data_IF_857575273196
#
_entry.id   IF_857575273196
#
_cell.length_a   1.000
_cell.length_b   1.000
_cell.length_c   1.000
_cell.angle_alpha   90.00
_cell.angle_beta   90.00
_cell.angle_gamma   90.00
#
_symmetry.space_group_name_H-M   'P 1'
#
loop_
_entity.id
_entity.type
_entity.pdbx_description
1 polymer ?
#
# COMPACT_ATOMS: atom_id res chain seq x y z
N UNK A 1 4.20 -1.08 -8.12
CA UNK A 1 2.93 -0.72 -7.67
C UNK A 1 2.68 -1.72 -6.85
N UNK A 2 2.44 -3.26 -6.94
CA UNK A 2 2.25 -4.06 -6.02
C UNK A 2 3.41 -4.47 -5.45
N UNK A 3 4.13 -4.37 -5.91
CA UNK A 3 5.47 -4.76 -5.24
C UNK A 3 6.39 -3.87 -4.30
N UNK A 4 5.53 -2.18 -5.19
CA UNK A 4 6.49 -0.85 -4.55
C UNK A 4 5.64 -1.31 -2.79
N UNK A 5 4.02 -0.96 -2.92
CA UNK A 5 3.70 -1.31 -1.59
C UNK A 5 3.84 -2.37 -0.86
N UNK A 6 4.35 -3.91 -1.31
CA UNK A 6 4.74 -4.92 -0.75
C UNK A 6 5.89 -4.65 0.49
N UNK A 7 7.38 -4.05 -0.36
CA UNK A 7 8.22 -3.88 0.01
C UNK A 7 8.01 -2.54 1.36
N UNK A 8 6.72 -1.52 0.95
CA UNK A 8 6.75 -0.73 2.44
C UNK A 8 6.19 -1.58 3.77
N UNK A 9 5.24 -2.31 3.14
CA UNK A 9 5.23 -3.26 4.12
C UNK A 9 5.78 -3.89 4.79
N UNK A 10 6.88 -4.40 4.06
CA UNK A 10 7.61 -5.16 4.59
C UNK A 10 8.65 -4.68 5.62
N UNK A 11 9.01 -3.13 5.02
CA UNK A 11 10.01 -2.51 5.53
C UNK A 11 9.45 -1.75 7.34
N UNK A 12 7.81 -1.63 7.28
CA UNK A 12 7.47 -1.44 8.02
C UNK A 12 6.96 -2.26 9.36
N UNK A 13 7.12 -3.65 8.89
CA UNK A 13 6.43 -4.31 9.67
C UNK A 13 7.47 -4.60 11.25
N UNK A 14 8.95 -4.34 11.36
CA UNK A 14 9.23 -4.31 12.17
C UNK A 14 8.88 -3.46 13.37
N UNK A 15 8.84 -2.16 13.36
CA UNK A 15 8.08 -1.31 13.80
C UNK A 15 6.68 -1.88 14.77
N UNK A 16 5.98 -1.70 13.86
CA UNK A 16 4.59 -2.63 13.79
C UNK A 16 4.25 -3.72 15.04
N UNK A 17 5.13 -4.70 14.72
CA UNK A 17 6.03 -6.07 15.69
C UNK A 17 5.99 -6.15 17.13
N UNK A 18 6.75 -4.55 17.27
CA UNK A 18 7.09 -3.56 18.52
C UNK A 18 6.02 -3.23 19.18
N UNK A 19 5.12 -2.92 18.63
CA UNK A 19 3.62 -2.45 18.83
C UNK A 19 2.72 -3.48 19.58
N UNK A 20 2.64 -4.35 18.82
CA UNK A 20 1.51 -5.58 18.39
C UNK A 20 1.79 -6.65 17.66
N UNK A 21 1.31 -7.96 18.00
CA UNK A 21 1.83 -8.87 16.90
C UNK A 21 0.96 -8.84 15.98
N UNK A 22 -0.51 -8.59 16.20
CA UNK A 22 -1.36 -8.84 14.76
C UNK A 22 -0.70 -7.46 13.90
N UNK A 23 -0.39 -6.48 14.42
CA UNK A 23 -0.22 -5.65 13.61
C UNK A 23 1.04 -5.79 12.85
N UNK A 24 2.13 -6.31 12.94
CA UNK A 24 2.52 -6.68 12.31
C UNK A 24 2.85 -7.71 11.77
N UNK A 25 1.87 -8.37 12.02
CA UNK A 25 1.62 -9.90 11.38
C UNK A 25 0.78 -9.38 9.82
N UNK A 26 -0.28 -8.29 10.35
CA UNK A 26 -0.94 -7.94 9.16
C UNK A 26 0.09 -7.24 8.00
N UNK A 27 1.18 -6.66 8.44
CA UNK A 27 2.15 -5.76 7.85
C UNK A 27 2.53 -6.89 6.70
N UNK A 28 3.62 -7.92 7.84
CA UNK A 28 3.82 -9.07 6.71
C UNK A 28 3.03 -10.05 5.67
N UNK A 29 1.63 -9.93 6.44
CA UNK A 29 0.69 -10.94 5.56
C UNK A 29 0.52 -10.01 4.12
N UNK A 30 0.04 -8.62 4.18
CA UNK A 30 0.10 -8.05 3.20
C UNK A 30 0.83 -7.97 2.18
N UNK A 31 2.53 -7.94 2.48
CA UNK A 31 3.86 -7.48 2.26
C UNK A 31 3.82 -8.81 1.30
N UNK A 32 3.47 -10.47 1.93
CA UNK A 32 3.65 -11.73 1.12
C UNK A 32 2.33 -11.69 0.26
N UNK A 33 1.39 -11.00 0.30
CA UNK A 33 0.01 -11.56 -0.79
C UNK A 33 0.29 -10.47 -1.88
N UNK A 34 0.80 -9.01 -1.61
CA UNK A 34 0.65 -8.02 -2.73
C UNK A 34 2.60 -8.39 -3.70
N UNK A 35 3.43 -8.88 -2.87
CA UNK A 35 4.61 -9.71 -3.34
C UNK A 35 4.03 -10.73 -4.64
N UNK A 36 3.57 -12.21 -3.84
CA UNK A 36 3.39 -12.70 -4.72
C UNK A 36 2.31 -12.65 -5.63
N UNK A 37 1.32 -11.74 -5.38
CA UNK A 37 0.60 -10.92 -6.56
C UNK A 37 1.29 -10.32 -7.73
N UNK A 38 2.06 -9.46 -7.06
CA UNK A 38 3.41 -8.89 -8.80
C UNK A 38 4.13 -10.16 -9.26
N UNK A 39 4.38 -10.56 -8.53
CA UNK A 39 4.92 -12.01 -9.55
C UNK A 39 4.14 -12.59 -10.32
N UNK A 40 2.81 -13.41 -9.92
CA UNK A 40 2.17 -14.05 -10.48
C UNK A 40 1.29 -12.63 -11.48
N UNK A 41 1.21 -11.96 -11.39
CA UNK A 41 0.03 -10.71 -12.66
C UNK A 41 1.30 -10.93 -13.64
N UNK A 42 2.71 -10.89 -13.55
CA UNK A 42 3.69 -10.15 -14.76
C UNK A 42 3.85 -11.83 -15.71
N UNK A 43 2.84 -12.99 -15.14
CA UNK A 43 3.48 -14.28 -15.58
C UNK A 43 2.46 -14.55 -16.97
N UNK A 44 1.54 -13.49 -17.10
CA UNK A 44 0.59 -13.70 -18.15
C UNK A 44 -0.56 -12.50 -18.33
N UNK A 45 -1.79 -12.33 -19.49
CA UNK A 45 -3.12 -12.27 -19.63
C UNK A 45 -3.93 -12.76 -18.20
N UNK A 46 -4.47 -12.80 -17.21
CA UNK A 46 -5.54 -13.43 -16.20
C UNK A 46 -6.34 -13.38 -16.72
N UNK A 47 -8.13 -14.06 -16.13
CA UNK A 47 -8.87 -13.66 -16.22
C UNK A 47 -10.13 -12.35 -15.09
N UNK A 48 -10.20 -12.28 -15.58
CA UNK A 48 -11.47 -11.22 -14.73
C UNK A 48 -11.37 -11.07 -13.44
N UNK A 49 -11.40 -12.48 -12.43
CA UNK A 49 -11.24 -12.89 -11.34
C UNK A 49 -10.35 -12.41 -10.72
N UNK A 50 -9.20 -12.89 -11.45
CA UNK A 50 -7.93 -12.67 -11.01
C UNK A 50 -7.33 -11.12 -10.53
N UNK A 51 -8.14 -10.10 -10.94
CA UNK A 51 -7.87 -8.66 -11.37
C UNK A 51 -8.60 -8.35 -9.87
N UNK A 52 -10.23 -8.70 -9.98
CA UNK A 52 -10.90 -7.97 -9.40
C UNK A 52 -10.50 -9.35 -7.64
N UNK A 53 -9.90 -9.68 -7.51
CA UNK A 53 -8.86 -10.15 -6.12
C UNK A 53 -7.70 -9.62 -5.96
N UNK A 54 -7.19 -8.38 -6.81
CA UNK A 54 -6.05 -7.86 -6.92
C UNK A 54 -6.70 -6.30 -6.15
N UNK A 55 -7.83 -5.75 -6.93
CA UNK A 55 -8.29 -4.73 -6.23
C UNK A 55 -9.23 -4.92 -5.45
N UNK A 56 -9.63 -6.04 -4.63
CA UNK A 56 -10.73 -6.01 -3.58
C UNK A 56 -9.61 -6.01 -2.30
N UNK A 57 -8.63 -6.73 -3.08
CA UNK A 57 -7.31 -6.87 -1.62
C UNK A 57 -7.14 -5.71 -1.21
N UNK A 58 -6.45 -4.75 -2.68
CA UNK A 58 -5.78 -3.19 -2.09
C UNK A 58 -6.71 -2.73 -1.50
N UNK A 59 -7.94 -2.66 -2.18
CA UNK A 59 -9.47 -1.33 -1.49
C UNK A 59 -9.47 -2.04 -0.06
N UNK A 60 -9.52 -2.98 0.54
CA UNK A 60 -9.38 -3.68 2.02
C UNK A 60 -7.98 -3.03 2.89
N UNK A 61 -7.13 -2.52 2.03
CA UNK A 61 -6.00 -2.22 2.76
C UNK A 61 -5.88 -0.97 2.83
N UNK A 62 -6.38 -0.36 2.03
CA UNK A 62 -6.80 1.23 1.91
C UNK A 62 -7.58 1.59 2.83
N UNK A 63 -8.80 0.73 2.97
CA UNK A 63 -9.85 1.67 3.97
C UNK A 63 -9.48 1.08 5.27
N UNK A 64 -8.56 -0.15 5.84
CA UNK A 64 -8.47 -0.03 6.76
C UNK A 64 -7.21 1.10 6.75
N UNK A 65 -6.37 1.83 6.84
CA UNK A 65 -5.74 2.86 6.45
C UNK A 65 -6.33 4.06 6.42
N UNK A 66 -7.46 4.16 5.66
CA UNK A 66 -8.72 5.26 6.22
C UNK A 66 -9.18 5.39 7.33
N UNK A 67 -9.46 3.92 7.86
CA UNK A 67 -9.92 3.98 9.06
C UNK A 67 -9.01 4.46 10.41
N UNK A 68 -8.02 3.64 10.75
CA UNK A 68 -7.15 4.20 11.01
C UNK A 68 -6.80 5.78 11.56
N UNK A 69 -6.66 6.27 10.08
CA UNK A 69 -6.41 7.67 10.20
C UNK A 69 -7.32 8.41 10.59
N UNK A 70 -9.20 8.32 10.42
CA UNK A 70 -10.15 8.94 10.76
C UNK A 70 -11.06 8.96 11.93
N UNK A 71 -10.75 7.53 12.20
CA UNK A 71 -11.82 7.12 13.12
C UNK A 71 -10.80 5.84 14.24
N UNK A 72 -9.30 5.71 14.05
CA UNK A 72 -8.71 4.33 14.95
C UNK A 72 -9.68 3.37 14.86
N UNK A 73 -8.56 1.82 15.09
CA UNK A 73 -9.28 0.61 14.56
C UNK A 73 -9.55 0.38 16.08
N UNK A 74 -11.17 -0.38 15.72
CA UNK A 74 -11.53 -0.71 17.07
C UNK A 74 -11.93 -2.01 17.26
N UNK A 75 -11.45 -2.08 18.75
CA UNK A 75 -11.54 -3.04 19.79
C UNK A 75 -9.96 -4.18 19.76
N UNK A 76 -9.28 -3.85 18.58
CA UNK A 76 -8.40 -4.72 18.64
C UNK A 76 -7.01 -3.69 18.84
N UNK A 77 -5.71 -4.06 19.39
CA UNK A 77 -4.64 -3.77 19.47
C UNK A 77 -4.82 -2.88 20.48
N UNK A 78 -3.26 -2.55 21.39
CA UNK A 78 -3.27 -1.30 22.26
C UNK A 78 -3.91 0.17 22.19
N UNK A 79 -3.90 0.33 20.50
CA UNK A 79 -4.12 1.35 20.39
C UNK A 79 -5.42 1.68 19.73
N UNK A 80 -6.50 0.96 20.14
CA UNK A 80 -7.68 0.59 19.98
C UNK A 80 -8.35 2.29 19.57
N UNK A 81 -9.02 2.56 18.93
CA UNK A 81 -9.98 3.88 18.79
C UNK A 81 -9.13 5.06 18.70
N UNK A 82 -7.05 4.74 18.94
CA UNK A 82 -6.44 5.93 18.51
C UNK A 82 -6.12 6.40 16.93
N UNK A 83 -6.57 7.80 16.76
CA UNK A 83 -6.28 8.12 15.53
C UNK A 83 -4.87 8.54 15.32
N UNK A 84 -4.33 7.35 14.60
CA UNK A 84 -2.81 7.61 14.13
C UNK A 84 -3.12 8.55 13.08
N UNK A 85 -1.42 9.27 13.27
CA UNK A 85 -0.94 10.25 12.56
C UNK A 85 -0.51 9.81 10.96
N UNK A 86 -0.74 10.66 10.15
CA UNK A 86 -0.28 10.31 8.88
C UNK A 86 1.29 10.32 8.62
N UNK A 87 1.96 9.11 8.31
CA UNK A 87 3.28 8.98 7.65
C UNK A 87 3.58 9.09 6.16
N UNK A 88 4.81 9.60 5.56
CA UNK A 88 5.35 9.33 4.26
C UNK A 88 4.96 7.89 3.64
N UNK A 89 5.64 6.78 4.52
CA UNK A 89 5.60 5.37 4.46
C UNK A 89 4.28 5.13 3.85
N UNK A 90 3.26 5.20 4.85
CA UNK A 90 2.06 4.75 4.68
C UNK A 90 1.25 5.74 3.41
N UNK A 91 1.53 6.76 3.25
CA UNK A 91 1.07 7.40 1.64
C UNK A 91 1.27 7.02 0.59
N UNK A 92 3.22 6.68 1.05
CA UNK A 92 3.47 6.01 -0.24
C UNK A 92 3.06 4.70 -0.63
N UNK A 93 2.51 3.88 0.43
CA UNK A 93 1.85 2.43 0.14
C UNK A 93 0.35 2.33 -0.63
N UNK A 94 -0.65 3.47 0.49
CA UNK A 94 -1.62 3.80 -0.25
C UNK A 94 -1.73 4.39 -1.81
N UNK A 95 -0.60 5.09 -2.08
CA UNK A 95 -0.75 5.83 -3.35
C UNK A 95 -0.43 4.59 -4.38
N UNK A 96 0.72 3.59 -4.18
CA UNK A 96 0.64 2.66 -4.62
C UNK A 96 0.03 1.84 -4.94
N UNK A 97 -0.98 1.42 -4.45
CA UNK A 97 -2.42 0.21 -3.96
C UNK A 97 -3.13 0.82 -4.75
N UNK A 98 -3.65 2.59 -5.03
CA UNK A 98 -4.64 3.64 -5.75
C UNK A 98 -4.25 2.80 -6.73
N UNK A 99 -3.03 3.50 -7.39
CA UNK A 99 -2.36 3.36 -8.58
C UNK A 99 -2.17 2.18 -9.47
N UNK A 100 -2.38 0.61 -8.32
CA UNK A 100 -2.93 -0.75 -8.89
C UNK A 100 -3.87 -0.70 -9.08
N UNK A 101 -5.07 -0.27 -8.00
CA UNK A 101 -6.30 -0.57 -8.54
C UNK A 101 -6.61 -0.16 -9.61
N UNK A 102 -6.42 1.17 -9.82
CA UNK A 102 -6.70 1.92 -11.83
C UNK A 102 -6.26 1.20 -12.54
N UNK A 103 -4.90 0.36 -12.38
CA UNK A 103 -4.08 -0.37 -13.32
C UNK A 103 -5.31 -1.58 -14.05
N UNK A 104 -5.35 -2.38 -12.51
CA UNK A 104 -6.10 -3.39 -12.61
C UNK A 104 -7.37 -2.99 -13.22
N UNK A 105 -8.57 -2.27 -12.69
CA UNK A 105 -9.70 -1.83 -13.11
C UNK A 105 -9.37 -1.73 -14.76
N UNK A 106 -8.79 -0.96 -15.43
CA UNK A 106 -8.43 -0.57 -16.80
C UNK A 106 -7.69 -2.51 -17.44
N UNK A 107 -7.24 -2.78 -16.86
CA UNK A 107 -6.86 -4.43 -17.61
C UNK A 107 -7.82 -5.46 -17.96
N UNK A 108 -8.92 -5.37 -16.35
CA UNK A 108 -10.18 -5.98 -16.31
C UNK A 108 -11.40 -5.69 -17.56
N UNK A 109 -11.55 -4.35 -18.03
CA UNK A 109 -11.92 -3.76 -18.87
C UNK A 109 -11.42 -4.00 -20.14
N UNK A 110 -10.44 -4.55 -20.34
CA UNK A 110 -9.66 -4.71 -21.93
C UNK A 110 -8.90 -3.03 -22.32
N UNK A 111 -8.93 -2.41 -21.33
CA UNK A 111 -8.43 -0.79 -21.83
C UNK A 111 -7.23 -0.48 -21.73
N UNK A 112 -6.71 0.38 -22.22
CA UNK A 112 -5.79 0.96 -21.42
C UNK A 112 -6.15 2.03 -20.86
N UNK A 113 -5.07 2.14 -20.27
CA UNK A 113 -5.47 3.59 -19.59
C UNK A 113 -5.14 4.83 -19.96
N UNK A 114 -6.12 5.86 -19.99
CA UNK A 114 -5.78 6.97 -20.40
C UNK A 114 -4.60 8.06 -20.48
N UNK A 115 -4.50 9.15 -20.83
CA UNK A 115 -3.60 9.76 -20.84
C UNK A 115 -3.57 10.48 -19.42
N UNK A 116 -4.96 10.88 -18.98
CA UNK A 116 -5.08 11.62 -17.89
C UNK A 116 -4.88 10.21 -16.66
N UNK A 117 -5.14 8.94 -17.01
CA UNK A 117 -5.00 8.01 -15.90
C UNK A 117 -3.67 7.56 -15.55
N UNK A 118 -2.63 7.90 -16.74
CA UNK A 118 -1.20 7.91 -16.61
C UNK A 118 -0.74 8.97 -16.08
N UNK A 119 -1.28 10.08 -16.84
CA UNK A 119 -0.61 11.51 -15.81
C UNK A 119 -1.27 11.16 -14.05
N UNK A 120 -2.09 10.78 -13.95
CA UNK A 120 -2.16 10.75 -12.30
C UNK A 120 -1.65 9.18 -11.43
N UNK A 121 -1.04 8.78 -12.39
CA UNK A 121 -0.16 7.30 -12.38
C UNK A 121 0.89 7.47 -11.97
N UNK A 122 1.88 9.06 -12.84
CA UNK A 122 2.49 9.36 -12.56
C UNK A 122 2.80 10.14 -11.52
N UNK A 123 1.61 11.31 -11.10
CA UNK A 123 1.48 12.03 -10.01
C UNK A 123 1.93 10.97 -8.66
N UNK A 124 1.55 10.00 -8.74
CA UNK A 124 1.01 9.11 -6.88
C UNK A 124 2.39 8.41 -7.31
N UNK A 125 2.94 8.10 -8.30
CA UNK A 125 4.38 7.65 -8.25
C UNK A 125 5.66 8.56 -7.57
N UNK A 126 5.23 9.71 -8.79
CA UNK A 126 6.72 11.02 -8.37
C UNK A 126 6.18 11.44 -6.67
N UNK A 127 5.02 11.23 -6.62
CA UNK A 127 5.04 11.54 -5.19
C UNK A 127 5.60 10.33 -3.84
N UNK A 128 5.44 9.79 -4.05
CA UNK A 128 5.73 8.45 -3.24
C UNK A 128 7.51 8.14 -3.33
N UNK A 129 7.66 8.43 -4.42
CA UNK A 129 9.52 8.68 -4.10
C UNK A 129 10.16 9.38 -4.03
N UNK A 130 9.02 10.71 -3.72
CA UNK A 130 9.31 12.02 -3.15
C UNK A 130 9.69 11.95 -1.62
N UNK A 131 8.23 11.42 -1.04
CA UNK A 131 8.03 11.22 0.51
C UNK A 131 9.13 10.02 0.81
N UNK A 132 9.34 8.99 0.28
CA UNK A 132 10.12 7.68 0.48
C UNK A 132 12.09 8.77 0.11
N UNK A 133 12.26 9.29 -0.74
CA UNK A 133 13.19 10.11 -0.24
C UNK A 133 13.93 11.20 0.47
N UNK A 134 12.17 11.64 1.26
CA UNK A 134 12.38 12.94 2.04
C UNK A 134 12.72 12.10 3.48
N UNK A 135 12.00 10.69 3.37
CA UNK A 135 11.95 10.33 4.71
C UNK A 135 13.51 9.30 5.10
N UNK A 136 13.91 9.06 3.92
CA UNK A 136 15.22 8.87 4.37
C UNK A 136 16.60 9.92 4.31
N UNK A 137 15.96 10.72 4.26
CA UNK A 137 16.81 12.20 4.88
C UNK A 137 16.96 12.49 6.06
N UNK A 138 15.38 12.49 6.53
CA UNK A 138 14.92 12.70 8.11
C UNK A 138 15.63 12.14 8.99
N UNK A 139 15.38 9.93 9.00
CA UNK A 139 15.88 9.39 9.69
C UNK A 139 17.50 9.30 9.90
N UNK A 140 18.52 10.14 9.26
CA UNK A 140 19.92 9.76 8.88
C UNK A 140 20.34 11.49 9.83
N UNK A 141 19.54 11.92 10.13
CA UNK A 141 19.61 13.28 11.22
C UNK A 141 19.09 13.25 12.87
N UNK A 142 18.41 11.81 13.10
CA UNK A 142 18.11 11.84 14.24
C UNK A 142 19.63 10.88 15.51
N UNK A 143 20.40 10.81 14.45
CA UNK A 143 21.65 9.80 14.92
C UNK A 143 22.87 10.26 15.38
N UNK A 144 22.45 11.75 16.11
CA UNK A 144 23.39 13.00 16.51
C UNK A 144 23.38 13.20 18.28
#
# INVERSE_FOLDING_TARGET
MSLSAALIHLFAAPEHFEEWWGYGTFFVGSAVVQGAYAVVLLRGPWGSSFYTVGIAGNLVIVALWLVTRTAGIPFLGPHAWEVEGVGALDLSATAAEVALVVALVALRRGRGLSKEGWFMVFLLVVYAALAFALFGRLTRFGDH
#
